data_IF_293132899900
#
_entry.id   IF_293132899900
#
_cell.length_a   1.000
_cell.length_b   1.000
_cell.length_c   1.000
_cell.angle_alpha   90.00
_cell.angle_beta   90.00
_cell.angle_gamma   90.00
#
_symmetry.space_group_name_H-M   'P 1'
#
loop_
_entity.id
_entity.type
_entity.pdbx_description
1 polymer ?
#
# COMPACT_ATOMS: atom_id res chain seq x y z
N UNK A 1 15.74 13.46 -5.96
CA UNK A 1 14.95 14.27 -5.82
C UNK A 1 13.92 13.37 -6.54
N UNK A 2 12.51 13.61 -6.02
CA UNK A 2 11.37 12.76 -6.38
C UNK A 2 10.72 12.82 -7.66
N UNK A 3 10.34 11.79 -8.11
CA UNK A 3 9.63 11.65 -9.68
C UNK A 3 8.78 13.05 -9.82
N UNK A 4 8.06 12.96 -8.86
CA UNK A 4 6.63 14.49 -8.50
C UNK A 4 7.26 15.33 -8.59
N UNK A 5 8.25 16.23 -7.51
CA UNK A 5 9.18 16.84 -7.21
C UNK A 5 10.07 17.10 -8.87
N UNK A 6 10.25 16.25 -9.37
CA UNK A 6 11.23 16.67 -11.17
C UNK A 6 9.85 17.28 -12.14
N UNK A 7 8.58 16.79 -12.01
CA UNK A 7 7.39 16.73 -12.62
C UNK A 7 7.11 18.39 -12.59
N UNK A 8 6.88 18.69 -11.23
CA UNK A 8 6.23 20.14 -11.04
C UNK A 8 7.77 21.61 -11.70
N UNK A 9 8.59 20.99 -10.96
CA UNK A 9 9.94 21.73 -11.96
C UNK A 9 9.85 21.98 -13.38
N UNK A 10 9.90 20.85 -13.61
CA UNK A 10 9.44 20.88 -16.02
C UNK A 10 8.32 21.61 -15.48
N UNK A 11 7.31 21.70 -15.06
CA UNK A 11 5.91 22.45 -15.17
C UNK A 11 5.77 23.69 -14.85
N UNK A 12 6.77 24.40 -13.95
CA UNK A 12 6.98 25.60 -13.47
C UNK A 12 7.72 25.99 -14.94
N UNK A 13 9.05 25.82 -15.38
CA UNK A 13 9.73 25.84 -16.28
C UNK A 13 9.02 26.12 -17.60
N UNK A 14 7.98 25.55 -17.95
CA UNK A 14 7.05 25.65 -19.24
C UNK A 14 6.01 26.69 -18.45
N UNK A 15 5.34 26.66 -17.71
CA UNK A 15 4.82 27.49 -17.05
C UNK A 15 5.26 29.47 -17.25
N UNK A 16 6.30 29.31 -17.04
CA UNK A 16 7.38 30.54 -16.94
C UNK A 16 7.83 31.39 -18.60
N UNK A 17 8.07 30.04 -19.56
CA UNK A 17 7.94 30.42 -21.12
C UNK A 17 6.83 30.44 -21.83
N UNK A 18 5.28 29.86 -21.16
CA UNK A 18 4.61 30.34 -21.51
C UNK A 18 4.32 31.60 -21.21
N UNK A 19 4.32 32.03 -20.28
CA UNK A 19 4.84 33.59 -19.89
C UNK A 19 5.45 34.57 -20.53
N UNK A 20 6.03 33.98 -20.59
CA UNK A 20 7.29 34.97 -21.51
C UNK A 20 7.46 34.83 -22.78
N UNK A 21 6.54 33.46 -23.55
CA UNK A 21 5.89 33.90 -24.83
C UNK A 21 4.76 35.01 -24.87
N UNK A 22 4.03 34.95 -23.86
CA UNK A 22 3.22 36.05 -24.07
C UNK A 22 3.62 37.39 -24.11
N UNK A 23 4.52 37.80 -23.48
CA UNK A 23 5.13 39.35 -23.92
C UNK A 23 5.95 39.22 -25.47
N UNK A 24 5.67 38.59 -26.14
CA UNK A 24 6.11 38.08 -27.87
C UNK A 24 5.45 39.20 -28.43
N UNK A 25 3.87 38.75 -28.92
CA UNK A 25 3.06 39.05 -29.55
C UNK A 25 3.29 40.91 -29.58
N UNK A 26 2.73 41.55 -28.60
CA UNK A 26 2.98 43.13 -28.44
C UNK A 26 4.41 43.41 -29.12
N UNK A 27 5.19 43.03 -29.96
CA UNK A 27 6.48 43.63 -30.61
C UNK A 27 6.44 43.17 -32.11
N UNK A 28 5.07 42.30 -32.86
CA UNK A 28 4.97 42.08 -33.60
C UNK A 28 3.85 42.92 -34.51
N UNK A 29 2.87 43.82 -33.76
CA UNK A 29 1.73 44.51 -34.22
C UNK A 29 2.12 45.69 -35.07
N UNK A 30 1.65 45.27 -36.35
CA UNK A 30 2.01 46.73 -37.27
C UNK A 30 1.67 48.03 -36.74
N UNK A 31 2.45 48.49 -36.49
CA UNK A 31 2.17 49.91 -35.97
C UNK A 31 1.99 51.26 -37.11
N UNK A 32 1.44 50.62 -38.65
CA UNK A 32 1.71 51.13 -39.54
C UNK A 32 0.15 52.40 -39.82
N UNK A 33 -1.08 52.43 -38.91
CA UNK A 33 -2.22 53.10 -39.17
C UNK A 33 -2.42 54.02 -38.06
N UNK A 34 -1.97 54.29 -37.36
CA UNK A 34 -2.49 55.06 -35.66
C UNK A 34 -1.49 56.47 -35.89
N UNK A 35 -2.55 57.37 -36.54
CA UNK A 35 -1.94 58.77 -36.85
C UNK A 35 -1.96 59.32 -35.10
N UNK A 36 -0.28 59.68 -34.88
CA UNK A 36 -0.03 60.07 -33.58
C UNK A 36 -0.24 59.84 -32.06
N UNK A 37 -1.07 58.75 -32.31
CA UNK A 37 -1.20 58.15 -30.75
C UNK A 37 0.62 58.06 -30.26
N UNK A 38 0.74 58.33 -29.36
CA UNK A 38 2.22 58.24 -28.74
C UNK A 38 2.34 56.24 -28.25
N UNK A 39 2.90 55.70 -29.38
CA UNK A 39 3.54 54.52 -29.36
C UNK A 39 3.57 53.86 -27.94
N UNK A 40 4.42 54.67 -26.80
CA UNK A 40 4.06 54.12 -25.91
C UNK A 40 3.17 54.33 -24.93
N UNK A 41 2.16 54.89 -25.40
CA UNK A 41 1.08 54.56 -24.93
C UNK A 41 -0.12 53.23 -25.65
N UNK A 42 0.51 53.06 -26.26
CA UNK A 42 -0.11 51.49 -27.74
C UNK A 42 0.56 50.62 -27.20
N UNK A 43 1.80 50.40 -26.68
CA UNK A 43 2.78 49.65 -26.35
C UNK A 43 2.27 49.26 -24.64
N UNK A 44 1.96 50.12 -23.51
CA UNK A 44 1.44 50.48 -22.90
C UNK A 44 0.36 49.93 -22.26
N UNK A 45 -0.33 49.66 -22.95
CA UNK A 45 -2.03 49.59 -23.34
C UNK A 45 -2.17 47.94 -23.88
N UNK A 46 -1.51 47.91 -24.35
CA UNK A 46 -1.31 46.18 -25.09
C UNK A 46 -0.83 45.45 -24.04
N UNK A 47 0.50 46.17 -23.44
CA UNK A 47 1.40 45.29 -22.67
C UNK A 47 0.72 45.12 -21.28
N UNK A 48 0.04 46.47 -20.34
CA UNK A 48 -0.92 46.60 -19.76
C UNK A 48 -2.04 45.72 -19.74
N UNK A 49 -2.59 45.70 -20.65
CA UNK A 49 -3.86 44.25 -21.07
C UNK A 49 -3.77 43.27 -21.42
N UNK A 50 -2.44 42.75 -22.11
CA UNK A 50 -2.19 41.58 -22.35
C UNK A 50 -2.01 40.96 -20.85
N UNK A 51 -0.93 41.40 -19.98
CA UNK A 51 -0.77 41.04 -19.08
C UNK A 51 -1.41 41.00 -18.15
N UNK A 52 -2.10 41.82 -17.80
CA UNK A 52 -2.96 42.36 -16.40
C UNK A 52 -4.46 41.15 -16.50
N UNK A 53 -4.62 41.28 -17.85
CA UNK A 53 -6.28 40.70 -18.53
C UNK A 53 -5.22 38.81 -18.43
N UNK A 54 -4.58 38.60 -19.28
CA UNK A 54 -4.12 37.09 -19.14
C UNK A 54 -3.67 36.50 -18.18
N UNK A 55 -2.59 37.34 -17.18
CA UNK A 55 -2.21 36.74 -15.95
C UNK A 55 -2.40 36.92 -14.88
N UNK A 56 -3.52 37.86 -14.68
CA UNK A 56 -4.55 37.66 -13.61
C UNK A 56 -5.32 36.83 -12.77
N UNK A 57 -5.47 35.90 -13.86
CA UNK A 57 -6.42 34.33 -13.08
C UNK A 57 -6.04 33.55 -13.37
N UNK A 58 -4.35 33.58 -13.75
CA UNK A 58 -3.49 32.42 -13.74
C UNK A 58 -2.69 32.41 -12.31
N UNK A 59 -2.32 33.72 -11.87
CA UNK A 59 -1.59 34.01 -10.61
C UNK A 59 -2.15 33.50 -9.33
N UNK A 60 -3.40 33.30 -8.90
CA UNK A 60 -3.85 32.79 -7.45
C UNK A 60 -3.55 31.35 -8.13
N UNK A 61 -3.56 31.05 -9.30
CA UNK A 61 -3.51 29.33 -9.20
C UNK A 61 -1.71 28.78 -8.51
N UNK A 62 -1.15 30.35 -9.08
CA UNK A 62 0.67 29.34 -8.99
C UNK A 62 0.83 30.06 -8.07
N UNK A 63 0.21 30.72 -7.10
CA UNK A 63 0.61 31.27 -6.03
C UNK A 63 0.15 30.13 -4.97
N UNK A 64 -0.83 29.28 -5.26
CA UNK A 64 -1.73 28.40 -4.03
C UNK A 64 -1.15 26.97 -4.63
N UNK A 65 -0.61 26.76 -5.49
CA UNK A 65 0.24 25.89 -6.36
C UNK A 65 1.55 25.75 -5.25
N UNK A 66 2.24 26.96 -5.47
CA UNK A 66 3.73 27.04 -4.28
C UNK A 66 3.20 26.90 -3.19
N UNK A 67 1.97 27.29 -2.48
CA UNK A 67 1.65 27.58 -0.90
C UNK A 67 1.67 25.44 -0.69
N UNK A 68 1.36 25.14 -1.49
CA UNK A 68 0.66 23.63 -1.32
C UNK A 68 1.98 22.62 -1.62
N UNK A 69 2.63 23.38 -2.10
CA UNK A 69 3.98 22.40 -2.12
C UNK A 69 4.66 22.28 -0.80
N UNK A 70 4.85 23.82 -0.76
CA UNK A 70 5.64 24.26 0.66
C UNK A 70 4.70 22.97 1.89
N UNK A 71 3.88 22.81 1.76
CA UNK A 71 2.70 21.79 2.46
C UNK A 71 2.98 20.66 2.05
N UNK A 72 3.94 19.56 1.45
CA UNK A 72 3.96 18.54 1.02
C UNK A 72 2.83 18.20 -0.13
N UNK A 73 1.99 18.97 -0.59
CA UNK A 73 0.67 18.15 -1.01
C UNK A 73 1.08 18.37 -2.48
N UNK A 74 2.34 17.97 -2.88
CA UNK A 74 2.85 18.27 -4.42
C UNK A 74 1.77 18.07 -5.61
N UNK A 75 0.90 16.48 -5.30
CA UNK A 75 -0.10 16.62 -6.66
C UNK A 75 -0.57 17.29 -6.37
N UNK A 76 -1.44 17.96 -5.45
CA UNK A 76 -2.63 18.98 -5.39
C UNK A 76 -2.01 20.37 -5.94
N UNK A 77 -0.42 20.58 -5.77
CA UNK A 77 0.14 22.02 -6.14
C UNK A 77 0.42 21.56 -7.61
N UNK A 78 1.23 20.33 -8.40
CA UNK A 78 1.26 20.22 -9.23
C UNK A 78 -0.18 20.89 -10.21
N UNK A 79 -1.12 20.24 -9.65
CA UNK A 79 -2.68 20.35 -10.63
C UNK A 79 -2.68 21.66 -10.95
N UNK A 80 -2.82 22.70 -9.85
CA UNK A 80 -3.60 23.71 -9.71
C UNK A 80 -2.21 25.06 -11.14
N UNK A 81 -0.79 23.97 -10.62
CA UNK A 81 -0.39 24.79 -11.88
C UNK A 81 -0.67 24.28 -12.93
N UNK A 82 -0.94 23.15 -13.60
CA UNK A 82 -1.64 23.02 -14.66
C UNK A 82 -3.06 23.54 -15.07
N UNK A 83 -3.79 24.17 -14.16
CA UNK A 83 -5.23 24.94 -14.51
C UNK A 83 -4.38 26.02 -15.14
N UNK A 84 -3.91 27.06 -14.21
CA UNK A 84 -3.05 27.97 -14.21
C UNK A 84 -2.62 27.98 -15.46
N UNK A 85 -1.55 27.36 -16.02
CA UNK A 85 -0.97 27.05 -17.35
C UNK A 85 -1.47 26.63 -18.23
N UNK A 86 -2.80 26.35 -18.30
CA UNK A 86 -3.80 25.83 -19.31
C UNK A 86 -4.73 27.15 -19.76
N UNK A 87 -5.05 27.93 -18.59
CA UNK A 87 -6.26 28.94 -18.74
C UNK A 87 -5.28 30.49 -18.97
N UNK A 88 -3.69 30.57 -18.89
CA UNK A 88 -2.89 31.64 -19.65
C UNK A 88 -2.48 31.02 -20.78
N UNK A 89 -2.79 30.00 -21.10
CA UNK A 89 -2.37 29.19 -22.71
C UNK A 89 -3.78 29.63 -23.49
N UNK A 90 -4.72 29.70 -23.05
CA UNK A 90 -5.86 30.06 -23.67
C UNK A 90 -6.45 31.39 -23.96
N UNK A 91 -5.71 32.32 -22.90
CA UNK A 91 -5.72 33.72 -23.16
C UNK A 91 -4.69 34.03 -24.34
N UNK A 92 -4.04 33.47 -24.31
CA UNK A 92 -2.51 33.48 -25.42
C UNK A 92 -3.21 33.69 -26.88
N UNK A 93 -4.23 32.35 -26.75
CA UNK A 93 -5.21 32.63 -28.23
C UNK A 93 -6.19 33.54 -28.25
N UNK A 94 -6.67 33.50 -27.44
CA UNK A 94 -8.16 33.94 -27.17
C UNK A 94 -8.14 35.79 -27.36
N UNK A 95 -7.18 36.51 -27.29
CA UNK A 95 -6.54 38.05 -27.49
C UNK A 95 -6.63 37.92 -29.01
N UNK A 96 -5.50 37.40 -29.56
CA UNK A 96 -5.47 37.00 -30.83
C UNK A 96 -6.77 37.24 -32.02
N UNK A 97 -7.42 36.60 -31.47
CA UNK A 97 -8.70 35.86 -31.61
C UNK A 97 -9.70 37.69 -31.59
N UNK A 98 -9.40 37.74 -30.59
CA UNK A 98 -10.31 39.40 -30.39
C UNK A 98 -10.07 40.02 -31.26
N UNK A 99 -8.42 40.70 -31.26
CA UNK A 99 -8.33 41.38 -31.45
C UNK A 99 -8.62 41.29 -33.38
N UNK A 100 -8.09 40.73 -34.11
CA UNK A 100 -8.63 40.40 -35.30
C UNK A 100 -9.70 40.20 -35.79
N UNK A 101 -11.14 39.68 -35.00
CA UNK A 101 -12.54 39.54 -35.02
C UNK A 101 -12.73 41.36 -35.08
N UNK A 102 -12.04 42.21 -34.23
CA UNK A 102 -12.58 43.18 -33.94
C UNK A 102 -12.03 44.42 -35.37
N UNK A 103 -10.99 43.52 -35.92
CA UNK A 103 -10.41 44.15 -37.21
C UNK A 103 -11.62 43.93 -38.69
N UNK A 104 -11.82 43.18 -38.32
CA UNK A 104 -13.02 42.79 -39.56
C UNK A 104 -14.70 42.90 -39.39
N UNK A 105 -14.76 43.64 -37.84
CA UNK A 105 -16.13 43.95 -37.83
C UNK A 105 -16.37 45.31 -37.47
N UNK A 106 -16.27 46.38 -37.92
CA UNK A 106 -16.50 48.14 -38.11
C UNK A 106 -17.72 48.31 -36.93
N UNK A 107 -18.82 47.62 -36.66
CA UNK A 107 -19.92 47.70 -35.93
C UNK A 107 -19.04 47.07 -34.08
N UNK A 108 -18.26 46.39 -34.09
CA UNK A 108 -17.78 46.26 -33.08
C UNK A 108 -16.62 46.91 -32.61
N UNK A 109 -15.90 48.05 -33.01
CA UNK A 109 -15.31 49.02 -32.65
C UNK A 109 -15.92 50.11 -32.05
N UNK A 110 -16.75 50.17 -32.12
CA UNK A 110 -17.96 51.12 -31.47
C UNK A 110 -18.27 51.00 -29.75
N UNK A 111 -18.63 49.32 -29.44
CA UNK A 111 -18.97 48.71 -28.35
C UNK A 111 -17.56 47.91 -28.10
N UNK A 112 -16.26 48.05 -27.82
CA UNK A 112 -15.11 47.43 -28.04
C UNK A 112 -14.61 46.61 -26.77
N UNK A 113 -15.22 47.28 -25.94
CA UNK A 113 -14.58 46.45 -23.99
C UNK A 113 -15.87 45.75 -23.32
N UNK A 114 -16.97 45.85 -23.35
CA UNK A 114 -18.19 45.79 -22.80
C UNK A 114 -17.98 43.89 -23.31
N UNK A 115 -18.68 43.74 -24.35
CA UNK A 115 -19.17 42.57 -24.40
C UNK A 115 -17.92 41.50 -24.47
N UNK A 116 -16.84 41.62 -25.28
CA UNK A 116 -15.52 41.27 -25.30
C UNK A 116 -15.48 40.72 -23.78
N UNK A 117 -15.59 41.80 -23.00
CA UNK A 117 -14.85 41.74 -21.43
C UNK A 117 -16.30 40.19 -20.55
N UNK A 118 -17.33 40.35 -20.82
CA UNK A 118 -18.10 39.48 -20.74
C UNK A 118 -18.44 38.02 -20.94
N UNK A 119 -18.12 37.71 -22.41
CA UNK A 119 -17.55 36.82 -23.16
C UNK A 119 -16.84 36.06 -22.47
N UNK A 120 -15.53 36.78 -22.26
CA UNK A 120 -14.64 36.27 -21.82
C UNK A 120 -14.10 35.88 -20.65
N UNK A 121 -14.93 36.47 -19.41
CA UNK A 121 -15.47 36.00 -18.12
C UNK A 121 -15.98 34.62 -17.79
N UNK A 122 -17.12 34.78 -19.09
CA UNK A 122 -17.96 33.93 -19.12
C UNK A 122 -17.35 32.37 -19.68
N UNK A 123 -16.38 32.49 -20.53
CA UNK A 123 -15.41 31.36 -21.23
C UNK A 123 -14.57 30.86 -19.92
N UNK A 124 -14.08 31.94 -19.46
CA UNK A 124 -12.36 31.48 -18.68
C UNK A 124 -13.40 30.55 -17.53
N UNK A 125 -15.14 30.65 -16.71
CA UNK A 125 -15.68 30.05 -16.21
C UNK A 125 -15.93 28.40 -16.49
N UNK A 126 -16.57 28.51 -18.11
CA UNK A 126 -17.00 27.26 -18.12
C UNK A 126 -15.34 26.51 -18.24
N UNK A 127 -14.41 26.96 -18.80
CA UNK A 127 -13.00 26.46 -19.16
C UNK A 127 -12.68 25.59 -17.64
N UNK A 128 -12.56 26.31 -16.47
CA UNK A 128 -12.70 25.69 -15.34
C UNK A 128 -13.75 24.97 -14.83
N UNK A 129 -14.69 24.80 -15.20
CA UNK A 129 -16.04 23.97 -14.68
C UNK A 129 -15.42 22.75 -15.71
N UNK A 130 -15.31 22.88 -17.05
CA UNK A 130 -14.52 22.01 -17.99
C UNK A 130 -13.29 20.73 -17.11
N UNK A 131 -12.53 21.69 -16.96
CA UNK A 131 -11.19 21.04 -16.20
C UNK A 131 -11.56 20.67 -15.35
N UNK A 132 -12.03 20.92 -14.34
CA UNK A 132 -13.01 20.12 -13.35
C UNK A 132 -13.94 18.60 -13.42
N UNK A 133 -13.98 19.03 -14.44
CA UNK A 133 -15.16 17.80 -14.78
C UNK A 133 -14.21 16.51 -15.36
N UNK A 134 -13.44 16.71 -16.09
CA UNK A 134 -12.16 16.03 -16.70
C UNK A 134 -11.15 15.32 -15.77
N UNK A 135 -11.17 16.32 -14.64
CA UNK A 135 -10.16 15.61 -13.70
C UNK A 135 -11.27 14.40 -12.36
N UNK A 136 -12.33 15.30 -12.38
CA UNK A 136 -13.70 14.22 -11.62
C UNK A 136 -13.75 12.91 -12.40
N UNK A 137 -13.30 12.97 -13.34
CA UNK A 137 -13.31 11.65 -14.52
C UNK A 137 -12.39 11.10 -14.45
N UNK A 138 -11.00 11.93 -14.43
CA UNK A 138 -9.61 10.63 -14.42
C UNK A 138 -9.42 10.54 -12.93
N UNK A 139 -9.55 11.10 -11.88
CA UNK A 139 -9.83 10.25 -10.60
C UNK A 139 -10.33 9.24 -10.62
N UNK A 140 -11.78 9.13 -10.98
CA UNK A 140 -12.83 7.85 -11.22
C UNK A 140 -11.75 6.88 -11.88
N UNK A 141 -11.45 7.08 -12.79
CA UNK A 141 -10.48 5.58 -13.43
C UNK A 141 -9.43 5.20 -12.30
N UNK A 142 -8.37 5.98 -11.79
CA UNK A 142 -7.36 6.11 -11.15
C UNK A 142 -8.22 4.81 -9.79
N UNK A 143 -9.04 5.59 -9.02
CA UNK A 143 -10.10 4.83 -7.96
C UNK A 143 -10.49 3.48 -8.64
N UNK A 144 -11.02 3.20 -9.98
CA UNK A 144 -11.99 2.17 -10.24
C UNK A 144 -10.59 1.10 -10.32
N UNK A 145 -9.52 1.56 -10.60
CA UNK A 145 -8.39 0.54 -10.67
C UNK A 145 -8.06 0.73 -9.43
N UNK A 146 -7.51 1.38 -9.09
CA UNK A 146 -7.26 0.87 -7.10
C UNK A 146 -8.06 -0.16 -6.03
N UNK A 147 -9.88 -0.08 -6.75
CA UNK A 147 -10.93 -0.69 -6.40
C UNK A 147 -10.70 -2.22 -6.95
N UNK A 148 -10.29 -2.42 -7.61
CA UNK A 148 -9.93 -3.63 -8.32
C UNK A 148 -8.56 -4.04 -8.10
N UNK A 149 -7.89 -3.63 -7.81
CA UNK A 149 -6.68 -4.09 -7.07
C UNK A 149 -6.76 -4.49 -5.55
N UNK A 150 -7.50 -4.02 -4.94
CA UNK A 150 -8.43 -4.86 -3.15
C UNK A 150 -8.63 -5.58 -3.86
N UNK A 151 -9.93 -5.39 -4.69
CA UNK A 151 -10.91 -6.18 -4.37
C UNK A 151 -9.87 -8.09 -5.33
N UNK A 152 -9.12 -7.94 -5.69
CA UNK A 152 -8.59 -8.78 -6.49
C UNK A 152 -7.37 -9.44 -5.27
N UNK A 153 -6.85 -8.44 -4.68
CA UNK A 153 -5.73 -9.08 -3.52
C UNK A 153 -6.73 -9.20 -2.09
N UNK A 154 -8.14 -9.13 -1.94
CA UNK A 154 -9.28 -9.47 -0.86
C UNK A 154 -9.57 -11.02 -1.12
N UNK A 155 -10.18 -10.93 -2.51
CA UNK A 155 -10.17 -12.45 -3.45
C UNK A 155 -8.70 -13.61 -3.04
N UNK A 156 -8.12 -13.00 -3.09
CA UNK A 156 -6.75 -13.83 -2.88
C UNK A 156 -5.78 -14.40 -1.89
N UNK A 157 -6.61 -13.32 -1.02
CA UNK A 157 -6.68 -13.65 0.85
C UNK A 157 -7.79 -14.56 1.00
N UNK A 158 -8.60 -14.82 0.22
CA UNK A 158 -9.67 -15.84 0.62
C UNK A 158 -9.71 -16.56 -0.15
N UNK A 159 -9.40 -17.61 -1.21
CA UNK A 159 -8.91 -18.11 -1.80
C UNK A 159 -7.40 -19.54 -0.78
N UNK A 160 -6.67 -18.12 -0.55
CA UNK A 160 -5.50 -18.68 0.66
C UNK A 160 -6.06 -19.80 1.48
N UNK A 161 -6.47 -18.63 2.48
CA UNK A 161 -7.49 -19.17 3.49
C UNK A 161 -8.38 -20.14 2.92
N UNK A 162 -8.76 -20.89 1.86
CA UNK A 162 -9.98 -22.21 1.43
C UNK A 162 -8.82 -22.81 1.30
N UNK A 163 -7.76 -22.67 0.66
CA UNK A 163 -7.16 -23.60 0.32
C UNK A 163 -5.94 -24.04 1.92
N UNK A 164 -5.70 -23.35 2.32
CA UNK A 164 -5.40 -23.64 3.85
C UNK A 164 -6.18 -24.42 4.56
N UNK A 165 -7.43 -23.93 4.53
CA UNK A 165 -8.40 -25.01 5.40
C UNK A 165 -8.85 -26.14 5.08
N UNK A 166 -8.38 -26.46 3.55
CA UNK A 166 -8.76 -27.96 2.67
C UNK A 166 -7.35 -28.26 3.39
N UNK A 167 -6.15 -27.61 3.02
CA UNK A 167 -4.90 -28.82 3.53
C UNK A 167 -4.93 -29.25 5.11
N UNK A 168 -5.24 -27.64 6.06
CA UNK A 168 -5.80 -28.54 7.14
C UNK A 168 -6.55 -29.66 7.58
N UNK A 169 -7.55 -29.87 6.92
CA UNK A 169 -8.64 -30.77 6.69
C UNK A 169 -7.94 -32.03 6.36
N UNK A 170 -7.28 -32.13 5.34
CA UNK A 170 -6.31 -33.12 4.48
C UNK A 170 -5.56 -33.96 5.87
N UNK A 171 -5.17 -33.10 6.51
CA UNK A 171 -3.71 -33.37 7.37
C UNK A 171 -4.22 -33.60 8.61
N UNK A 172 -5.39 -33.07 9.13
CA UNK A 172 -5.85 -33.58 10.54
C UNK A 172 -7.03 -34.25 11.06
N UNK A 173 -7.80 -34.78 9.67
CA UNK A 173 -8.63 -35.94 9.64
C UNK A 173 -8.05 -37.31 9.63
N UNK A 174 -8.26 -37.65 10.62
CA UNK A 174 -7.87 -39.21 11.18
C UNK A 174 -9.12 -40.06 10.78
N UNK A 175 -8.25 -40.29 8.73
CA UNK A 175 -9.19 -41.28 7.68
C UNK A 175 -10.17 -42.31 8.77
N UNK A 176 -8.88 -43.13 9.61
CA UNK A 176 -9.88 -44.18 10.44
C UNK A 176 -10.58 -44.21 11.21
N UNK A 177 -10.51 -43.15 11.85
CA UNK A 177 -11.69 -42.54 12.87
C UNK A 177 -12.56 -42.38 12.25
N UNK A 178 -12.87 -41.57 11.37
CA UNK A 178 -13.94 -41.20 10.38
C UNK A 178 -14.64 -42.52 10.00
N UNK A 179 -13.55 -43.57 9.28
CA UNK A 179 -14.48 -44.37 8.84
C UNK A 179 -14.88 -45.36 10.07
N UNK A 180 -14.58 -45.44 10.84
CA UNK A 180 -15.14 -46.21 12.04
C UNK A 180 -16.27 -45.91 12.75
N UNK A 181 -16.59 -44.50 12.72
CA UNK A 181 -17.20 -43.16 13.02
C UNK A 181 -18.59 -43.52 12.24
N UNK A 182 -18.25 -43.47 10.81
CA UNK A 182 -18.96 -43.78 9.84
C UNK A 182 -19.99 -45.10 9.46
N UNK A 183 -19.71 -46.20 9.58
CA UNK A 183 -19.95 -47.57 9.65
C UNK A 183 -20.41 -47.59 10.93
N UNK A 184 -20.27 -47.03 12.09
CA UNK A 184 -20.92 -47.33 13.61
C UNK A 184 -20.17 -48.61 14.34
N UNK A 185 -19.10 -48.60 14.07
CA UNK A 185 -17.88 -49.39 14.74
C UNK A 185 -18.01 -48.34 16.35
N UNK A 186 -18.03 -47.65 16.06
CA UNK A 186 -17.98 -46.64 17.11
C UNK A 186 -18.92 -46.19 17.48
N UNK A 187 -19.47 -46.47 18.67
CA UNK A 187 -21.18 -45.69 19.07
C UNK A 187 -20.88 -44.47 20.10
N UNK A 188 -20.43 -43.74 19.38
CA UNK A 188 -20.08 -42.30 20.41
C UNK A 188 -21.19 -41.16 19.51
N UNK A 189 -22.24 -40.58 20.95
CA UNK A 189 -22.97 -39.39 20.38
C UNK A 189 -22.47 -38.31 20.29
N UNK A 190 -23.11 -37.17 19.61
CA UNK A 190 -22.65 -35.86 19.92
C UNK A 190 -22.71 -35.13 21.18
N UNK A 191 -23.40 -35.45 21.85
CA UNK A 191 -23.72 -34.79 23.30
C UNK A 191 -22.88 -35.27 24.47
N UNK A 192 -21.81 -37.33 24.15
CA UNK A 192 -21.28 -37.61 24.97
C UNK A 192 -20.17 -37.15 24.32
N UNK A 193 -19.77 -36.66 23.41
CA UNK A 193 -18.74 -36.49 22.33
C UNK A 193 -18.26 -34.62 23.21
N UNK A 194 -19.34 -33.67 23.08
CA UNK A 194 -19.19 -32.55 23.66
C UNK A 194 -19.17 -32.51 25.39
N UNK A 195 -19.95 -33.26 25.96
CA UNK A 195 -19.30 -33.78 27.25
C UNK A 195 -18.06 -33.68 27.48
N UNK A 196 -17.52 -34.60 26.75
CA UNK A 196 -15.88 -35.06 26.90
C UNK A 196 -14.97 -33.94 26.80
N UNK A 197 -15.43 -32.94 25.29
CA UNK A 197 -14.97 -32.23 25.02
C UNK A 197 -13.85 -30.92 26.01
N UNK A 198 -14.81 -30.82 27.01
CA UNK A 198 -14.27 -30.00 28.13
C UNK A 198 -12.69 -30.68 28.53
N UNK A 199 -12.94 -31.79 29.26
CA UNK A 199 -11.12 -32.86 29.15
C UNK A 199 -10.54 -32.79 28.06
N UNK A 200 -10.96 -33.14 27.17
CA UNK A 200 -10.11 -33.22 26.22
C UNK A 200 -9.36 -31.85 25.99
N UNK A 201 -10.04 -30.56 26.09
CA UNK A 201 -9.14 -29.42 26.03
C UNK A 201 -8.11 -29.29 26.79
N UNK A 202 -8.42 -29.56 28.81
CA UNK A 202 -7.96 -29.29 29.23
C UNK A 202 -6.38 -30.44 29.46
N UNK A 203 -6.99 -31.27 28.92
CA UNK A 203 -5.57 -32.24 28.59
C UNK A 203 -4.31 -31.72 27.29
N UNK A 204 -5.31 -31.39 26.19
CA UNK A 204 -4.60 -30.92 24.99
C UNK A 204 -4.17 -29.37 25.61
N UNK A 205 -3.75 -28.77 26.33
CA UNK A 205 -3.72 -27.75 27.08
C UNK A 205 -2.43 -28.02 27.96
N UNK A 206 -2.71 -28.84 29.17
CA UNK A 206 -1.54 -29.15 29.72
C UNK A 206 -0.45 -30.14 29.04
N UNK A 207 -0.89 -30.97 27.24
CA UNK A 207 0.19 -31.54 26.88
C UNK A 207 0.43 -30.43 26.00
N UNK A 208 0.36 -29.14 25.75
CA UNK A 208 1.04 -28.06 25.12
C UNK A 208 2.08 -27.47 26.55
N UNK A 209 1.43 -27.27 27.53
CA UNK A 209 1.78 -26.42 28.83
C UNK A 209 3.57 -27.41 29.04
N UNK A 210 3.58 -28.86 28.90
CA UNK A 210 4.87 -29.92 29.46
C UNK A 210 5.21 -30.32 28.17
N UNK A 211 4.81 -29.41 26.94
CA UNK A 211 5.87 -29.41 25.51
C UNK A 211 6.00 -30.65 24.54
N UNK A 212 4.77 -31.29 25.29
CA UNK A 212 4.89 -33.03 24.37
C UNK A 212 3.70 -32.77 23.25
N UNK A 213 4.14 -32.01 21.88
CA UNK A 213 3.89 -31.57 21.37
C UNK A 213 2.60 -32.52 20.01
N UNK A 214 3.59 -33.91 20.21
CA UNK A 214 2.66 -35.12 19.19
C UNK A 214 1.86 -35.54 19.73
N UNK A 215 2.11 -35.25 21.16
CA UNK A 215 0.78 -36.24 22.30
C UNK A 215 -0.52 -35.11 21.53
N UNK A 216 -0.05 -34.38 21.76
CA UNK A 216 -1.31 -32.72 21.93
C UNK A 216 -1.49 -32.80 20.17
N UNK A 217 -0.72 -32.92 18.99
CA UNK A 217 -1.29 -33.24 17.64
C UNK A 217 -2.32 -34.37 17.46
N UNK A 218 -1.51 -35.82 18.24
CA UNK A 218 -2.72 -36.86 18.21
C UNK A 218 -4.01 -36.36 18.73
N UNK A 219 -4.15 -35.90 19.67
CA UNK A 219 -5.67 -35.63 20.45
C UNK A 219 -6.21 -34.08 19.79
N UNK A 220 -5.55 -33.34 18.96
CA UNK A 220 -6.20 -32.31 18.54
C UNK A 220 -6.92 -32.85 17.17
N UNK A 221 -5.95 -33.83 16.14
CA UNK A 221 -6.39 -34.88 15.11
C UNK A 221 -7.70 -35.72 15.32
N UNK A 222 -8.06 -35.91 16.86
CA UNK A 222 -8.93 -36.90 16.95
C UNK A 222 -10.16 -35.92 17.26
N UNK A 223 -10.27 -34.60 17.96
CA UNK A 223 -10.69 -33.65 18.15
C UNK A 223 -11.65 -32.99 16.95
N UNK A 224 -10.84 -32.75 15.93
CA UNK A 224 -10.95 -31.72 14.59
C UNK A 224 -11.76 -32.80 13.26
N UNK A 225 -11.46 -34.42 13.89
CA UNK A 225 -12.36 -35.78 13.03
C UNK A 225 -13.40 -35.22 13.88
N UNK A 226 -13.81 -35.33 15.04
CA UNK A 226 -14.93 -35.45 15.41
C UNK A 226 -15.80 -34.61 15.46
N UNK A 227 -15.09 -32.70 15.28
CA UNK A 227 -15.80 -31.61 14.80
C UNK A 227 -16.07 -31.81 13.70
N UNK A 228 -15.88 -32.83 12.20
CA UNK A 228 -16.29 -32.32 11.08
C UNK A 228 -17.08 -33.42 10.89
N UNK A 229 -17.11 -34.72 11.64
CA UNK A 229 -18.08 -35.82 11.72
C UNK A 229 -19.38 -35.17 12.62
N UNK A 230 -19.47 -34.38 13.36
CA UNK A 230 -20.56 -33.92 14.21
C UNK A 230 -21.31 -32.38 13.51
N UNK A 231 -20.77 -31.88 12.40
CA UNK A 231 -20.76 -30.50 11.91
C UNK A 231 -20.32 -29.65 13.15
N UNK A 232 -20.12 -29.41 14.01
CA UNK A 232 -19.82 -28.92 14.89
C UNK A 232 -19.37 -27.32 14.74
N UNK A 233 -19.59 -25.96 14.80
CA UNK A 233 -19.22 -24.84 14.09
C UNK A 233 -18.83 -23.97 15.30
N UNK A 234 -19.77 -24.37 16.41
CA UNK A 234 -19.30 -23.06 17.12
C UNK A 234 -17.51 -23.21 17.95
N UNK A 235 -17.54 -24.22 18.08
CA UNK A 235 -15.71 -25.00 18.61
C UNK A 235 -14.70 -24.42 17.96
N UNK A 236 -15.23 -24.78 16.23
CA UNK A 236 -14.21 -24.48 15.48
C UNK A 236 -13.20 -23.24 15.70
N UNK A 237 -13.46 -21.99 15.87
CA UNK A 237 -12.32 -20.65 16.40
C UNK A 237 -11.29 -21.38 17.22
N UNK A 238 -11.78 -22.01 18.50
CA UNK A 238 -11.01 -22.66 19.67
C UNK A 238 -10.08 -23.59 18.67
N UNK A 239 -10.49 -24.15 18.07
CA UNK A 239 -9.57 -25.56 17.29
C UNK A 239 -8.94 -25.33 16.81
N UNK A 240 -9.11 -24.23 15.69
CA UNK A 240 -8.44 -23.74 14.59
C UNK A 240 -7.27 -22.88 15.66
N UNK A 241 -7.33 -21.92 16.11
CA UNK A 241 -6.03 -21.39 17.18
C UNK A 241 -5.34 -22.13 17.86
N UNK A 242 -5.75 -23.32 18.12
CA UNK A 242 -4.87 -24.43 18.67
C UNK A 242 -3.83 -25.21 17.74
N UNK A 243 -4.93 -25.41 16.27
CA UNK A 243 -4.09 -26.12 15.40
C UNK A 243 -2.80 -24.89 14.61
N UNK A 244 -2.92 -23.47 15.05
CA UNK A 244 -1.83 -22.42 13.94
C UNK A 244 -1.05 -22.33 15.71
N UNK A 245 -1.25 -22.53 16.57
CA UNK A 245 -0.10 -22.59 17.78
C UNK A 245 0.62 -23.74 17.81
N UNK A 246 0.44 -25.11 16.79
CA UNK A 246 0.74 -26.43 16.82
C UNK A 246 1.77 -26.09 16.08
N UNK A 247 0.73 -25.25 14.74
CA UNK A 247 1.76 -24.87 13.58
C UNK A 247 2.65 -24.50 14.13
N UNK A 248 2.56 -23.27 14.57
CA UNK A 248 3.85 -22.32 14.72
C UNK A 248 5.36 -22.87 15.83
N UNK A 249 4.35 -23.61 16.61
CA UNK A 249 6.02 -24.07 16.95
C UNK A 249 6.37 -25.63 16.99
N UNK A 250 6.07 -25.98 15.98
CA UNK A 250 6.50 -27.41 15.19
C UNK A 250 7.56 -26.59 14.54
N UNK A 251 7.03 -25.82 13.66
CA UNK A 251 7.84 -24.93 12.79
C UNK A 251 9.31 -24.24 13.43
N UNK A 252 8.54 -23.40 14.20
CA UNK A 252 9.99 -23.04 15.21
C UNK A 252 11.02 -24.15 15.58
N UNK A 253 10.53 -25.12 16.56
CA UNK A 253 11.33 -26.21 16.46
C UNK A 253 12.23 -27.23 15.74
N UNK A 254 11.78 -27.14 14.66
CA UNK A 254 12.58 -27.29 13.38
C UNK A 254 13.46 -27.04 12.94
N UNK A 255 13.23 -25.68 12.71
CA UNK A 255 13.95 -24.52 12.40
C UNK A 255 15.02 -24.32 13.51
N UNK A 256 14.75 -24.51 14.72
CA UNK A 256 15.95 -24.51 16.02
C UNK A 256 16.91 -25.78 16.00
N UNK A 257 16.15 -26.63 15.38
CA UNK A 257 17.16 -27.98 15.11
C UNK A 257 17.88 -27.64 14.13
N UNK A 258 17.76 -27.41 13.35
CA UNK A 258 18.31 -27.44 11.67
C UNK A 258 19.27 -26.15 11.70
N UNK A 259 18.93 -25.45 12.73
CA UNK A 259 19.70 -24.60 12.77
C UNK A 259 21.18 -24.76 13.81
N UNK A 260 21.20 -25.49 14.42
CA UNK A 260 22.05 -26.31 15.15
C UNK A 260 22.84 -26.68 13.74
N UNK A 261 22.85 -27.32 13.10
CA UNK A 261 23.37 -28.28 11.77
C UNK A 261 23.88 -27.57 10.68
N UNK A 262 23.50 -26.71 10.04
CA UNK A 262 23.36 -25.77 8.66
C UNK A 262 23.44 -24.13 8.86
N UNK A 263 24.36 -24.11 7.91
CA UNK A 263 24.55 -22.58 8.03
C UNK A 263 23.54 -21.80 7.33
N UNK A 264 23.09 -22.76 6.33
CA UNK A 264 22.10 -21.94 4.89
C UNK A 264 21.34 -23.10 4.95
N UNK A 265 20.06 -22.22 4.78
CA UNK A 265 18.86 -23.31 4.82
C UNK A 265 18.21 -22.79 3.82
N UNK A 266 17.40 -23.57 2.70
CA UNK A 266 16.28 -23.04 2.09
C UNK A 266 14.51 -23.48 2.30
N UNK A 267 13.80 -22.48 2.11
CA UNK A 267 12.48 -22.64 2.49
C UNK A 267 12.03 -24.52 2.10
N UNK A 268 12.28 -24.65 1.16
CA UNK A 268 11.88 -25.86 0.73
C UNK A 268 12.42 -27.24 1.77
N UNK A 269 13.56 -26.79 1.84
CA UNK A 269 14.52 -28.04 2.63
C UNK A 269 13.47 -27.82 4.29
N UNK A 270 13.50 -26.73 4.75
CA UNK A 270 12.78 -26.59 6.12
C UNK A 270 11.54 -27.13 5.87
N UNK A 271 10.92 -27.03 4.88
CA UNK A 271 9.13 -27.62 4.69
C UNK A 271 9.30 -29.13 4.13
N UNK A 272 10.41 -29.40 3.42
CA UNK A 272 10.63 -31.23 3.75
C UNK A 272 10.61 -31.81 5.29
N UNK A 273 11.28 -30.96 6.20
CA UNK A 273 11.47 -31.22 7.50
C UNK A 273 10.77 -31.26 8.32
N UNK A 274 9.56 -30.09 8.09
CA UNK A 274 8.65 -29.79 9.27
C UNK A 274 6.98 -30.68 8.85
N UNK A 275 6.83 -30.82 9.65
CA UNK A 275 4.92 -31.63 9.41
C UNK A 275 4.29 -30.63 8.41
N UNK A 276 4.46 -29.17 8.81
CA UNK A 276 3.44 -28.59 8.04
C UNK A 276 4.35 -27.55 6.57
N UNK A 277 4.16 -28.40 5.35
CA UNK A 277 4.62 -27.88 4.00
C UNK A 277 4.49 -26.37 3.58
N UNK A 278 3.49 -25.59 4.40
CA UNK A 278 3.38 -24.72 3.61
C UNK A 278 4.25 -23.61 4.41
N UNK A 279 5.18 -23.62 3.19
CA UNK A 279 6.34 -22.22 3.14
C UNK A 279 5.88 -20.79 2.96
N UNK A 280 4.68 -20.13 2.87
CA UNK A 280 3.95 -19.10 3.53
C UNK A 280 4.15 -19.16 4.74
N UNK A 281 3.98 -19.78 5.51
CA UNK A 281 3.90 -19.76 7.08
C UNK A 281 5.06 -20.14 7.50
N UNK A 282 6.04 -21.03 7.03
CA UNK A 282 7.44 -21.34 7.28
C UNK A 282 7.75 -19.36 7.11
N UNK A 283 8.11 -18.83 6.33
CA UNK A 283 8.44 -17.21 5.83
C UNK A 283 8.38 -16.46 7.24
N UNK A 284 6.96 -16.53 7.08
CA UNK A 284 6.32 -15.76 8.55
C UNK A 284 6.75 -16.30 9.73
N UNK A 285 6.84 -17.38 10.32
CA UNK A 285 7.49 -17.88 11.42
C UNK A 285 9.54 -17.64 11.36
N UNK A 286 9.77 -17.79 10.17
CA UNK A 286 11.07 -17.44 10.29
C UNK A 286 11.36 -15.84 10.61
N UNK A 287 10.71 -14.96 9.63
CA UNK A 287 10.72 -13.25 10.20
C UNK A 287 10.05 -13.02 11.31
N UNK A 288 9.58 -13.74 12.16
CA UNK A 288 8.91 -13.53 13.10
C UNK A 288 9.92 -13.75 14.36
N UNK A 289 10.70 -14.85 14.21
CA UNK A 289 11.71 -15.54 15.00
C UNK A 289 12.88 -14.62 14.99
N UNK A 290 13.54 -13.90 14.03
CA UNK A 290 14.33 -13.20 13.73
C UNK A 290 13.88 -11.79 14.21
N UNK A 291 12.66 -11.45 14.02
CA UNK A 291 12.28 -9.84 14.99
C UNK A 291 12.33 -10.43 16.01
N UNK A 292 12.08 -11.08 16.98
CA UNK A 292 11.80 -11.51 18.20
C UNK A 292 13.37 -11.93 18.73
N UNK A 293 14.32 -12.10 17.82
CA UNK A 293 15.64 -12.00 18.29
C UNK A 293 16.11 -13.40 18.84
N UNK A 294 15.10 -14.38 18.43
CA UNK A 294 14.94 -15.80 18.70
C UNK A 294 15.97 -16.39 18.33
N UNK A 295 16.45 -16.18 16.67
CA UNK A 295 17.25 -17.03 16.29
C UNK A 295 18.25 -15.74 15.35
N UNK A 296 19.46 -15.95 15.61
CA UNK A 296 20.39 -14.79 14.75
C UNK A 296 20.51 -15.37 13.10
N UNK A 297 19.93 -15.08 12.66
CA UNK A 297 20.00 -15.33 11.17
C UNK A 297 19.30 -14.00 10.02
N UNK A 298 19.71 -14.05 9.04
CA UNK A 298 19.17 -13.01 7.75
C UNK A 298 18.58 -13.59 6.76
N UNK A 299 17.24 -13.14 6.26
CA UNK A 299 16.63 -14.16 5.58
C UNK A 299 16.34 -13.33 3.92
N UNK A 300 16.56 -14.08 2.71
CA UNK A 300 16.45 -13.17 1.25
C UNK A 300 15.56 -13.65 0.61
N UNK A 301 14.72 -13.15 0.65
CA UNK A 301 13.32 -12.75 0.17
C UNK A 301 13.47 -13.69 -1.48
N UNK A 302 14.71 -13.13 -2.34
CA UNK A 302 14.59 -13.50 -3.57
C UNK A 302 15.13 -14.97 -3.62
N UNK A 303 16.02 -15.15 -3.16
CA UNK A 303 16.37 -16.63 -3.12
C UNK A 303 15.62 -17.91 -1.84
N UNK A 304 15.02 -17.20 -1.07
CA UNK A 304 13.71 -17.83 -0.37
C UNK A 304 14.76 -18.43 0.69
N UNK A 305 16.20 -18.32 1.52
CA UNK A 305 17.23 -18.79 1.54
C UNK A 305 17.22 -17.90 3.29
N UNK A 306 17.50 -19.11 4.41
CA UNK A 306 17.77 -18.27 5.82
C UNK A 306 19.59 -18.91 6.03
N UNK A 307 19.80 -17.70 6.02
CA UNK A 307 21.18 -17.84 6.74
C UNK A 307 21.95 -17.57 7.90
N UNK A 308 21.77 -18.46 9.08
CA UNK A 308 22.44 -18.25 10.40
C UNK A 308 23.62 -17.47 10.85
N UNK A 309 23.69 -16.98 11.80
CA UNK A 309 24.93 -15.93 12.03
C UNK A 309 25.52 -16.99 13.33
N UNK A 310 26.17 -18.09 13.01
CA UNK A 310 26.50 -18.72 14.07
C UNK A 310 27.33 -18.23 15.18
N UNK A 311 28.23 -17.20 15.27
CA UNK A 311 29.05 -16.58 15.46
C UNK A 311 27.87 -15.67 16.84
N UNK A 312 27.32 -15.12 15.86
CA UNK A 312 26.39 -14.16 17.07
C UNK A 312 25.68 -15.47 18.47
N UNK A 313 25.10 -16.44 17.49
CA UNK A 313 24.79 -17.57 18.69
C UNK A 313 25.40 -17.81 19.81
N UNK A 314 26.96 -18.23 19.20
CA UNK A 314 28.33 -18.46 20.30
C UNK A 314 28.58 -17.69 20.97
N UNK A 315 28.67 -16.07 20.78
CA UNK A 315 28.50 -15.10 21.35
C UNK A 315 27.44 -15.14 22.89
N UNK A 316 26.33 -15.21 22.29
CA UNK A 316 25.23 -15.02 23.36
C UNK A 316 25.48 -16.26 24.20
N UNK A 317 25.60 -17.34 23.79
CA UNK A 317 25.75 -18.58 24.88
C UNK A 317 26.83 -18.20 25.66
N UNK A 318 28.38 -17.27 25.21
CA UNK A 318 29.36 -17.22 26.14
C UNK A 318 28.85 -16.00 27.13
N UNK A 319 28.06 -15.07 26.56
CA UNK A 319 27.46 -13.96 27.34
C UNK A 319 26.54 -14.56 28.71
N UNK A 320 25.98 -15.39 28.52
CA UNK A 320 25.07 -15.98 29.51
C UNK A 320 25.71 -16.90 29.92
N UNK A 321 26.52 -17.96 29.92
CA UNK A 321 27.52 -18.47 30.65
C UNK A 321 28.46 -17.66 31.66
N UNK A 322 28.79 -16.09 30.92
CA UNK A 322 29.64 -15.57 31.67
C UNK A 322 29.16 -14.82 33.06
N UNK A 323 27.14 -14.82 32.62
CA UNK A 323 26.33 -13.75 33.80
C UNK A 323 26.11 -14.96 34.65
N UNK A 324 25.72 -16.50 34.00
CA UNK A 324 25.58 -17.22 35.50
C UNK A 324 26.73 -17.44 36.39
N UNK A 325 27.90 -17.18 35.83
CA UNK A 325 28.54 -17.29 36.88
C UNK A 325 29.91 -16.03 37.34
N UNK A 326 28.73 -15.03 37.30
CA UNK A 326 28.56 -14.45 38.14
C UNK A 326 27.92 -14.45 39.06
N UNK A 327 26.58 -14.90 38.53
CA UNK A 327 25.29 -15.27 39.66
C UNK A 327 25.75 -16.04 40.49
N UNK A 328 26.46 -17.65 40.21
CA UNK A 328 27.47 -18.57 41.29
C UNK A 328 27.91 -17.49 42.47
N UNK A 329 29.19 -16.77 41.73
CA UNK A 329 29.99 -16.47 42.52
C UNK A 329 29.26 -15.28 44.31
N UNK A 330 28.06 -14.25 43.30
CA UNK A 330 27.74 -13.89 44.18
C UNK A 330 26.82 -14.60 44.87
N UNK A 331 26.07 -15.84 45.03
CA UNK A 331 25.63 -17.14 46.36
C UNK A 331 26.35 -17.37 46.89
N UNK A 332 27.37 -17.86 46.07
CA UNK A 332 28.77 -18.49 47.16
C UNK A 332 29.02 -17.71 48.37
N UNK A 333 28.81 -15.55 48.32
CA UNK A 333 29.54 -15.10 48.60
C UNK A 333 28.61 -14.61 50.01
N UNK A 334 27.34 -14.95 50.05
CA UNK A 334 26.05 -15.06 51.29
C UNK A 334 26.20 -16.30 51.51
N UNK A 335 26.66 -17.17 51.49
CA UNK A 335 26.60 -18.36 52.60
C UNK A 335 28.13 -17.81 53.37
#
# INVERSE_FOLDING_TARGET
MDKNTKEFYILIAFYIIIVLLLYIPPLFFPFSKTGHINIISIIVSNFAGGLLYGSIEAIPFFIISILLLLKDRIHTGIFLLEIGTFLNSFNFLFIPFITFWQEFNPMVQSYPYGISFYLYFVYSILLIIFSLLMIIENKRKDFEEVISKYKRERNKIKIEQQKRMEYLSNLFIDKNLLNALKLGEKKLTREAFLNSLKNKRKSVEGLFDSGRYDAALIELKEIYTLFKFFSIQREQKWLNDKIMDLQYISIKKTILDLSLRFDRLELGEIAEKTIFKDETLIEKVIKKMISNKEIYAEYYENSRALLFNKQANIDEIDSLMETFKKWEKSEEKKI
#
